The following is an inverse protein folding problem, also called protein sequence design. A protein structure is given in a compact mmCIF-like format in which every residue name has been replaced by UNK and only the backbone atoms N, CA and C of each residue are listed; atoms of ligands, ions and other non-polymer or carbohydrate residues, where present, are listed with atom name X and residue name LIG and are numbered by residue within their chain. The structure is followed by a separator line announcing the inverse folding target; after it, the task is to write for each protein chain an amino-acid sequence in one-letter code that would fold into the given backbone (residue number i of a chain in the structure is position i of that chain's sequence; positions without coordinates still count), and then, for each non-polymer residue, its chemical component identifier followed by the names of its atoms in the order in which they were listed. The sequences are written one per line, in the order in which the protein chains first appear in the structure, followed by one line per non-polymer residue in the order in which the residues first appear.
data_IF_995767156784
#
_entry.id   IF_995767156784
#
_cell.length_a   1.000
_cell.length_b   1.000
_cell.length_c   1.000
_cell.angle_alpha   90.00
_cell.angle_beta   90.00
_cell.angle_gamma   90.00
#
_symmetry.space_group_name_H-M   'P 1'
#
loop_
_entity.id
_entity.type
_entity.pdbx_description
1 polymer ?
#
# COMPACT_ATOMS: atom_id res chain seq x y z
N UNK A 1 -39.33 46.84 -17.36
CA UNK A 1 -38.48 45.37 -17.84
C UNK A 1 -37.11 45.91 -18.16
N UNK A 2 -35.82 46.19 -17.48
CA UNK A 2 -34.77 46.03 -18.06
C UNK A 2 -33.77 45.28 -18.22
N UNK A 3 -32.83 44.71 -19.17
CA UNK A 3 -32.03 43.01 -19.13
C UNK A 3 -31.39 43.30 -18.08
N UNK A 4 -30.88 42.08 -17.35
CA UNK A 4 -29.71 41.49 -16.99
C UNK A 4 -28.85 41.95 -17.08
N UNK A 5 -27.75 42.20 -16.69
CA UNK A 5 -26.05 42.33 -17.27
C UNK A 5 -25.66 40.96 -16.87
N UNK A 6 -24.69 40.18 -17.56
CA UNK A 6 -23.13 39.46 -17.11
C UNK A 6 -22.20 39.97 -16.50
N UNK A 7 -21.86 38.97 -15.65
CA UNK A 7 -20.59 38.60 -15.03
C UNK A 7 -19.92 39.81 -14.61
N UNK A 8 -19.19 39.45 -13.17
CA UNK A 8 -18.25 39.60 -12.34
C UNK A 8 -18.17 38.72 -11.66
N UNK A 9 -17.33 37.38 -12.06
CA UNK A 9 -16.80 36.33 -11.79
C UNK A 9 -15.90 36.58 -10.35
N UNK A 10 -16.12 36.46 -9.06
CA UNK A 10 -15.53 36.39 -7.69
C UNK A 10 -14.52 35.37 -7.76
N UNK A 11 -12.89 36.17 -8.00
CA UNK A 11 -12.04 34.98 -7.76
C UNK A 11 -11.80 34.51 -6.77
N UNK A 12 -11.95 33.27 -5.96
CA UNK A 12 -11.36 32.93 -4.89
C UNK A 12 -10.12 32.63 -4.75
N UNK A 13 -9.68 33.93 -3.78
CA UNK A 13 -8.58 33.60 -3.03
C UNK A 13 -7.92 32.68 -2.90
N UNK A 14 -6.75 32.30 -3.47
CA UNK A 14 -5.13 31.20 -3.13
C UNK A 14 -5.18 31.21 -1.48
N UNK A 15 -5.54 29.89 -1.39
CA UNK A 15 -5.46 29.31 0.06
C UNK A 15 -3.86 28.85 0.60
N UNK A 16 -3.36 30.05 1.11
CA UNK A 16 -2.20 31.00 1.65
C UNK A 16 -1.44 29.41 2.75
N UNK A 17 -1.25 28.58 2.42
CA UNK A 17 -0.43 27.63 3.12
C UNK A 17 0.95 27.73 3.72
N UNK A 18 1.35 29.27 3.38
CA UNK A 18 2.48 30.08 3.45
C UNK A 18 3.37 29.96 4.20
N UNK A 19 2.99 29.75 5.75
CA UNK A 19 3.41 30.64 6.71
C UNK A 19 3.91 29.70 8.13
N UNK A 20 4.55 28.38 7.77
CA UNK A 20 5.08 27.49 8.84
C UNK A 20 6.40 26.74 8.16
N UNK A 21 7.00 27.20 7.31
CA UNK A 21 8.10 26.86 6.50
C UNK A 21 9.36 27.67 6.34
N UNK A 22 10.05 28.27 7.46
CA UNK A 22 11.66 28.82 7.42
C UNK A 22 12.50 27.81 8.49
N UNK A 23 13.00 27.51 8.03
CA UNK A 23 14.53 27.32 8.36
C UNK A 23 14.05 24.96 8.40
N UNK A 24 14.84 24.98 7.12
CA UNK A 24 15.61 23.47 7.67
C UNK A 24 15.90 23.12 6.00
N UNK A 25 16.66 22.46 5.83
CA UNK A 25 17.70 21.75 4.43
C UNK A 25 17.69 21.20 3.75
N UNK A 26 16.92 21.25 2.72
CA UNK A 26 17.27 20.52 1.60
C UNK A 26 16.09 19.07 1.28
N UNK A 27 15.22 18.90 1.68
CA UNK A 27 14.30 18.44 1.04
C UNK A 27 12.54 19.00 0.89
N UNK A 28 12.59 19.29 -0.17
CA UNK A 28 11.31 19.92 0.03
C UNK A 28 10.06 19.02 0.20
N UNK A 29 8.83 18.74 1.52
CA UNK A 29 8.26 17.97 1.60
C UNK A 29 7.80 17.83 0.34
N UNK A 30 6.92 16.29 -0.43
CA UNK A 30 6.71 15.73 -1.59
C UNK A 30 5.38 16.09 -1.35
N UNK A 31 5.04 17.03 -1.81
CA UNK A 31 3.17 17.66 -2.59
C UNK A 31 3.07 17.28 -3.46
N UNK A 32 1.44 16.75 -3.62
CA UNK A 32 0.80 15.93 -4.89
C UNK A 32 -0.54 16.86 -4.97
N UNK A 33 -0.67 17.68 -5.92
CA UNK A 33 -2.09 18.71 -5.60
C UNK A 33 -2.30 18.09 -7.29
N UNK A 34 -3.63 17.41 -7.23
CA UNK A 34 -4.36 17.11 -8.21
C UNK A 34 -6.43 17.73 -8.02
N UNK A 35 -6.41 19.00 -7.33
CA UNK A 35 -7.38 19.28 -6.86
C UNK A 35 -8.06 19.76 -8.09
N UNK A 36 -9.23 19.42 -8.84
CA UNK A 36 -10.72 20.19 -9.89
C UNK A 36 -9.55 20.30 -11.03
N UNK A 37 -9.24 18.33 -10.85
CA UNK A 37 -8.58 17.99 -12.34
C UNK A 37 -9.85 17.25 -13.29
N UNK A 38 -11.23 16.88 -12.94
CA UNK A 38 -12.58 16.18 -13.29
C UNK A 38 -11.78 14.72 -13.22
N UNK A 39 -11.02 14.15 -12.52
CA UNK A 39 -10.32 12.91 -11.96
C UNK A 39 -12.00 11.76 -11.87
N UNK A 40 -12.03 10.89 -12.40
CA UNK A 40 -12.90 10.00 -12.15
C UNK A 40 -12.19 8.57 -11.14
N UNK A 41 -11.25 8.40 -11.82
CA UNK A 41 -10.38 7.48 -10.90
C UNK A 41 -8.65 7.77 -10.62
N UNK A 42 -8.07 7.04 -9.47
CA UNK A 42 -6.51 7.15 -9.34
C UNK A 42 -5.83 6.58 -10.54
N UNK A 43 -5.14 7.01 -11.19
CA UNK A 43 -3.90 6.69 -12.24
C UNK A 43 -2.69 5.59 -12.33
N UNK A 44 -2.54 4.69 -12.82
CA UNK A 44 -1.79 3.51 -12.21
C UNK A 44 -0.77 3.84 -11.70
N UNK A 45 -0.47 5.05 -11.99
CA UNK A 45 1.17 5.66 -11.49
C UNK A 45 0.99 5.80 -10.66
N UNK A 46 0.10 6.41 -9.96
CA UNK A 46 -0.44 6.93 -8.62
C UNK A 46 0.47 6.94 -7.19
N UNK A 47 1.13 5.04 -7.55
CA UNK A 47 2.02 4.43 -6.39
C UNK A 47 3.45 5.17 -6.32
N UNK A 48 3.77 5.82 -7.36
CA UNK A 48 5.07 6.93 -7.47
C UNK A 48 5.06 7.71 -7.06
N UNK A 49 4.09 8.23 -6.20
CA UNK A 49 3.93 9.38 -5.42
C UNK A 49 3.98 9.08 -4.12
N UNK A 50 4.11 7.52 -3.33
CA UNK A 50 3.90 7.06 -2.07
C UNK A 50 4.99 8.15 -0.51
N UNK A 51 5.46 8.53 -1.52
CA UNK A 51 6.87 9.21 -0.68
C UNK A 51 6.49 10.85 -0.47
N UNK A 52 4.61 11.27 -0.73
CA UNK A 52 4.13 12.34 -0.82
C UNK A 52 3.22 12.59 0.77
N UNK A 53 3.88 13.80 1.42
CA UNK A 53 3.17 14.15 2.62
C UNK A 53 2.33 15.06 2.71
N UNK A 54 1.70 15.49 1.45
CA UNK A 54 0.16 15.92 1.17
C UNK A 54 -0.15 15.53 0.16
N UNK A 55 -1.28 15.14 -0.15
CA UNK A 55 -2.06 14.91 -1.07
C UNK A 55 -3.62 16.02 -1.04
N UNK A 56 -3.61 16.06 -2.53
CA UNK A 56 -5.07 17.10 -2.47
C UNK A 56 -5.86 16.43 -3.98
N UNK A 57 -6.96 15.97 -3.64
CA UNK A 57 -7.88 15.46 -4.94
C UNK A 57 -8.76 15.93 -4.76
N UNK A 58 -9.45 16.83 -3.90
CA UNK A 58 -10.53 17.88 -3.57
C UNK A 58 -10.95 18.54 -5.25
N UNK A 59 -12.30 18.19 -5.15
CA UNK A 59 -13.07 19.00 -6.41
C UNK A 59 -13.15 18.02 -7.40
N UNK A 60 -12.68 16.92 -7.16
CA UNK A 60 -13.16 15.75 -8.63
C UNK A 60 -13.98 14.82 -7.79
N UNK A 61 -14.86 14.50 -9.46
CA UNK A 61 -15.90 13.43 -9.56
C UNK A 61 -15.65 11.65 -9.49
N UNK A 62 -14.76 11.85 -8.36
CA UNK A 62 -13.76 10.76 -7.70
C UNK A 62 -15.27 9.39 -7.41
N UNK A 63 -15.00 8.32 -7.73
CA UNK A 63 -15.41 6.88 -7.58
C UNK A 63 -15.04 6.51 -6.31
N UNK A 64 -15.99 5.58 -5.06
CA UNK A 64 -15.11 4.99 -4.10
C UNK A 64 -13.61 4.61 -4.44
N UNK A 65 -12.48 4.76 -3.75
CA UNK A 65 -11.68 4.20 -3.68
C UNK A 65 -11.21 2.70 -3.31
N UNK A 66 -10.63 1.96 -4.04
CA UNK A 66 -10.15 0.79 -3.54
C UNK A 66 -9.52 0.98 -2.11
N UNK A 67 -9.61 0.08 -1.30
CA UNK A 67 -9.16 0.11 -0.09
C UNK A 67 -7.54 0.12 0.26
N UNK A 68 -6.93 -0.55 -0.60
CA UNK A 68 -5.23 -0.50 -0.94
C UNK A 68 -4.96 1.06 -2.13
N UNK A 69 -5.45 1.89 -2.12
CA UNK A 69 -5.71 2.62 -2.94
C UNK A 69 -4.31 3.69 -2.11
N UNK A 70 -3.65 3.63 -1.36
CA UNK A 70 -2.98 4.35 -0.14
C UNK A 70 -1.87 3.35 0.47
N UNK A 71 -1.50 1.90 -0.16
CA UNK A 71 -0.94 1.26 0.25
C UNK A 71 0.63 1.63 -0.20
N UNK A 72 1.45 1.75 0.77
CA UNK A 72 3.47 2.13 1.04
C UNK A 72 2.71 3.42 1.09
N UNK A 73 1.80 4.39 1.10
CA UNK A 73 1.98 5.65 1.86
C UNK A 73 1.64 6.04 3.15
N UNK A 74 3.23 5.67 3.50
CA UNK A 74 3.74 5.77 5.01
C UNK A 74 3.77 6.67 5.76
N UNK A 75 4.22 8.04 5.08
CA UNK A 75 4.27 9.19 5.31
C UNK A 75 3.40 10.47 5.04
N UNK A 76 2.25 9.71 4.77
CA UNK A 76 1.15 11.13 4.23
C UNK A 76 0.68 11.67 5.41
N UNK A 77 1.27 13.04 5.58
CA UNK A 77 0.60 13.96 6.90
C UNK A 77 -0.75 14.64 6.65
N UNK A 78 -1.28 15.01 5.32
CA UNK A 78 -1.99 15.72 4.69
C UNK A 78 -2.91 15.18 3.58
N UNK A 79 -4.59 14.77 3.51
CA UNK A 79 -4.52 13.58 2.55
C UNK A 79 -6.31 14.89 2.39
N UNK A 80 -6.97 16.22 1.64
CA UNK A 80 -7.72 16.46 1.37
C UNK A 80 -8.19 15.66 -0.05
N UNK A 81 -9.55 15.00 0.58
CA UNK A 81 -10.28 14.44 -0.53
C UNK A 81 -11.87 14.83 -0.85
N UNK A 82 -12.67 14.77 -1.90
CA UNK A 82 -14.09 14.94 -2.02
C UNK A 82 -15.11 14.66 -0.94
N UNK A 83 -15.76 15.49 0.12
CA UNK A 83 -16.71 15.22 1.10
C UNK A 83 -17.39 13.59 0.58
N UNK A 84 -17.57 12.95 -0.04
CA UNK A 84 -18.48 11.70 -0.65
C UNK A 84 -16.91 11.05 0.14
N UNK A 85 -16.16 10.82 0.25
CA UNK A 85 -15.27 10.47 0.03
C UNK A 85 -15.41 10.02 1.54
N UNK A 86 -14.78 8.45 1.96
CA UNK A 86 -13.97 8.63 3.38
C UNK A 86 -12.53 8.58 3.63
N UNK A 87 -11.85 8.97 4.74
CA UNK A 87 -10.78 9.00 5.05
C UNK A 87 -9.95 7.64 4.91
N UNK A 88 -8.98 6.91 4.43
CA UNK A 88 -8.88 5.27 4.00
C UNK A 88 -7.93 5.33 5.56
N UNK A 89 -8.39 3.95 6.09
CA UNK A 89 -8.72 3.59 7.54
C UNK A 89 -9.66 4.13 8.72
N UNK A 90 -10.66 4.86 7.65
CA UNK A 90 -11.45 5.81 8.85
C UNK A 90 -10.91 7.07 9.58
N UNK A 91 -11.62 6.91 10.32
CA UNK A 91 -11.30 7.97 11.71
C UNK A 91 -10.27 7.77 12.68
N UNK A 92 -10.18 6.60 12.69
CA UNK A 92 -9.06 5.86 13.46
C UNK A 92 -7.66 5.56 12.80
N UNK A 93 -7.55 5.76 11.41
CA UNK A 93 -6.50 6.04 11.12
C UNK A 93 -5.84 7.53 10.93
N UNK A 94 -6.33 8.37 11.78
CA UNK A 94 -5.97 9.76 11.61
C UNK A 94 -6.00 10.45 12.91
N UNK A 95 -5.78 10.99 12.81
CA UNK A 95 -5.74 12.28 14.40
C UNK A 95 -6.45 13.32 14.57
N UNK A 96 -6.75 13.57 13.09
CA UNK A 96 -7.73 14.49 13.25
C UNK A 96 -8.13 14.18 11.53
N UNK A 97 -9.58 14.60 11.43
CA UNK A 97 -10.64 13.96 10.67
C UNK A 97 -11.51 15.62 10.52
N UNK A 98 -11.17 16.58 9.48
CA UNK A 98 -12.29 17.74 9.31
C UNK A 98 -13.06 17.50 8.27
N UNK A 99 -14.07 18.33 8.04
CA UNK A 99 -14.54 19.06 7.25
C UNK A 99 -14.73 20.42 6.60
N UNK A 100 -14.03 20.67 5.38
CA UNK A 100 -14.23 21.90 4.99
C UNK A 100 -15.11 22.23 3.81
N UNK A 101 -15.63 22.86 3.93
CA UNK A 101 -16.82 23.26 2.98
C UNK A 101 -17.21 21.81 2.25
N UNK A 102 -17.08 21.44 0.96
CA UNK A 102 -17.22 20.34 0.06
C UNK A 102 -15.83 19.08 -0.20
N UNK A 103 -14.87 19.41 0.74
CA UNK A 103 -14.61 18.32 1.48
C UNK A 103 -13.64 17.88 2.75
N UNK A 104 -13.64 16.77 2.46
CA UNK A 104 -13.04 16.17 3.50
C UNK A 104 -11.53 16.00 3.91
N UNK A 105 -10.89 16.69 5.39
CA UNK A 105 -9.32 16.65 5.49
C UNK A 105 -9.02 15.91 6.58
N UNK A 106 -8.04 14.55 6.09
CA UNK A 106 -7.63 13.88 6.75
C UNK A 106 -6.20 14.36 7.08
N UNK A 107 -6.08 14.58 8.80
CA UNK A 107 -4.50 14.68 9.13
C UNK A 107 -4.02 14.15 10.19
N UNK A 108 -2.07 13.99 9.83
CA UNK A 108 -1.90 12.94 11.09
C UNK A 108 -2.65 11.84 11.00
N UNK A 109 -1.16 11.35 9.67
CA UNK A 109 -2.01 9.58 9.65
C UNK A 109 -1.19 8.58 10.60
N UNK A 110 -1.78 7.92 11.47
CA UNK A 110 -1.29 6.98 12.74
C UNK A 110 -0.83 5.74 12.07
N UNK A 111 -0.31 5.28 13.24
CA UNK A 111 0.28 4.43 12.93
C UNK A 111 -0.56 2.98 13.51
N UNK A 112 -1.03 1.97 12.59
CA UNK A 112 -2.02 1.01 12.67
C UNK A 112 -1.63 -0.02 13.68
N UNK A 113 -0.16 -0.13 13.76
CA UNK A 113 0.46 -0.73 15.09
C UNK A 113 0.48 -0.57 16.37
N UNK A 114 0.02 0.54 16.36
CA UNK A 114 0.33 1.37 18.15
C UNK A 114 -1.08 0.96 18.79
N UNK A 115 -1.14 0.70 19.57
CA UNK A 115 -2.42 0.61 20.93
C UNK A 115 -2.99 -0.63 21.67
N UNK A 116 -3.88 -1.12 21.88
CA UNK A 116 -4.54 -1.90 21.87
C UNK A 116 -5.19 -2.40 20.93
N UNK A 117 -6.17 -1.85 20.09
CA UNK A 117 -7.01 -2.16 18.86
C UNK A 117 -5.81 -2.04 17.84
N UNK A 118 -4.53 -2.39 18.10
CA UNK A 118 -3.46 -1.95 16.80
C UNK A 118 -3.71 -3.69 16.45
N UNK A 119 -3.68 -3.82 15.56
CA UNK A 119 -3.37 -5.16 14.39
C UNK A 119 -2.04 -5.69 14.39
N UNK A 120 -0.71 -5.01 14.99
CA UNK A 120 0.39 -5.81 15.70
C UNK A 120 0.04 -6.81 16.38
N UNK A 121 -1.08 -7.53 16.95
CA UNK A 121 -0.89 -8.62 17.76
C UNK A 121 -1.49 -9.95 17.13
N UNK A 122 -1.85 -9.31 15.33
CA UNK A 122 -2.35 -10.29 14.24
C UNK A 122 -0.92 -11.04 13.77
N UNK A 123 0.25 -10.55 13.78
CA UNK A 123 1.42 -10.94 13.09
C UNK A 123 1.89 -11.84 14.21
N UNK A 124 2.25 -13.03 13.27
CA UNK A 124 2.81 -14.51 13.62
C UNK A 124 4.06 -13.79 14.39
N UNK A 125 5.01 -15.28 14.88
CA UNK A 125 5.44 -14.79 16.46
C UNK A 125 6.75 -14.15 15.88
N UNK A 126 7.69 -14.92 14.49
CA UNK A 126 8.86 -14.68 13.79
C UNK A 126 7.93 -13.44 13.12
N UNK A 127 7.56 -12.46 13.18
CA UNK A 127 6.99 -11.38 12.18
C UNK A 127 7.06 -9.80 13.42
N UNK A 128 6.90 -8.74 12.84
CA UNK A 128 6.71 -7.51 13.05
C UNK A 128 5.45 -6.79 12.39
N UNK A 129 4.70 -6.13 13.31
CA UNK A 129 3.88 -5.33 12.55
C UNK A 129 4.37 -3.99 11.73
N UNK A 130 4.33 -3.34 10.99
CA UNK A 130 5.12 -2.50 10.06
C UNK A 130 3.99 -1.69 9.69
N UNK A 131 3.83 -0.35 9.86
CA UNK A 131 2.76 0.58 8.78
C UNK A 131 2.83 0.29 7.38
N UNK A 132 1.66 0.09 6.45
CA UNK A 132 1.91 0.07 5.01
C UNK A 132 1.13 0.62 4.16
N UNK A 133 0.49 2.15 5.00
CA UNK A 133 -0.47 2.93 4.46
C UNK A 133 -1.73 3.44 5.64
N UNK A 134 -2.42 4.67 5.46
CA UNK A 134 -3.46 4.61 6.58
C UNK A 134 -4.25 3.64 6.56
N UNK A 135 -4.75 3.30 7.93
CA UNK A 135 -5.50 1.97 8.58
C UNK A 135 -4.96 0.61 8.45
N UNK A 136 -3.66 0.66 7.47
CA UNK A 136 -3.28 -0.80 6.74
C UNK A 136 -1.80 -0.86 7.60
N UNK A 137 -1.98 -2.13 8.10
CA UNK A 137 -0.67 -2.86 8.93
C UNK A 137 -0.07 -3.80 7.52
N UNK A 138 1.19 -3.85 8.17
CA UNK A 138 1.93 -5.55 7.24
C UNK A 138 2.69 -5.58 8.65
N UNK A 139 2.38 -7.38 8.39
CA UNK A 139 3.90 -7.82 9.24
C UNK A 139 4.75 -8.35 7.99
N UNK A 140 5.85 -8.27 8.64
CA UNK A 140 7.78 -8.16 8.13
C UNK A 140 8.05 -9.18 8.70
N UNK A 141 8.87 -10.23 8.53
CA UNK A 141 9.49 -11.47 8.68
C UNK A 141 11.02 -10.76 9.93
N UNK A 142 10.77 -11.15 10.85
CA UNK A 142 12.17 -10.57 11.40
C UNK A 142 13.21 -11.98 11.60
N UNK A 143 14.16 -11.08 10.91
CA UNK A 143 15.40 -11.58 10.28
C UNK A 143 15.52 -12.53 11.86
N UNK A 144 16.66 -14.12 11.45
CA UNK A 144 16.75 -14.17 10.15
C UNK A 144 15.51 -15.10 9.26
N UNK A 145 14.36 -14.92 9.52
CA UNK A 145 13.07 -15.52 8.67
C UNK A 145 12.47 -14.93 7.81
N UNK A 146 11.78 -15.81 6.66
CA UNK A 146 11.44 -15.57 5.36
C UNK A 146 10.71 -16.27 4.89
N UNK A 147 9.49 -15.76 4.19
CA UNK A 147 8.31 -16.40 3.27
C UNK A 147 7.03 -15.68 3.92
N UNK A 148 6.24 -15.99 2.76
CA UNK A 148 4.92 -15.69 3.52
C UNK A 148 4.32 -16.01 4.79
N UNK A 149 4.85 -16.67 5.46
CA UNK A 149 4.52 -16.95 6.76
C UNK A 149 5.73 -16.95 7.37
N UNK A 150 6.97 -16.07 7.64
CA UNK A 150 7.98 -16.15 8.58
C UNK A 150 8.24 -17.36 8.97
N UNK A 151 8.00 -18.41 8.25
CA UNK A 151 8.65 -20.15 9.24
C UNK A 151 9.61 -20.63 8.77
N UNK A 152 10.29 -20.16 7.47
CA UNK A 152 11.26 -20.29 7.30
C UNK A 152 12.80 -19.67 7.73
N UNK A 153 13.79 -20.57 8.10
CA UNK A 153 15.05 -19.81 8.19
C UNK A 153 15.88 -20.85 7.37
N UNK A 154 17.21 -20.41 7.63
CA UNK A 154 18.20 -20.69 6.52
C UNK A 154 18.19 -21.00 4.77
N UNK A 155 18.81 -21.72 4.46
CA UNK A 155 18.70 -22.41 2.68
C UNK A 155 18.23 -23.52 2.43
N UNK A 156 17.05 -23.84 1.50
CA UNK A 156 16.70 -24.79 1.18
C UNK A 156 17.74 -25.91 0.57
N UNK A 157 18.15 -27.12 1.02
CA UNK A 157 18.60 -28.07 0.66
C UNK A 157 18.59 -28.65 -0.48
N UNK A 158 19.26 -28.16 -1.16
CA UNK A 158 19.23 -28.00 -2.58
C UNK A 158 19.58 -29.76 -3.00
N UNK A 159 20.59 -29.84 -2.37
CA UNK A 159 21.56 -31.14 -2.83
C UNK A 159 20.98 -32.78 -2.18
N UNK A 160 20.36 -32.16 -1.05
CA UNK A 160 19.82 -33.65 -0.33
C UNK A 160 18.27 -33.67 -1.07
N UNK A 161 17.49 -33.23 -1.59
CA UNK A 161 15.73 -32.77 -2.46
C UNK A 161 16.47 -33.53 -3.48
N UNK A 162 17.36 -32.92 -4.57
CA UNK A 162 17.63 -33.15 -6.01
C UNK A 162 18.77 -34.29 -5.96
N UNK A 163 19.17 -34.85 -4.66
CA UNK A 163 19.87 -36.25 -5.07
C UNK A 163 19.41 -37.00 -4.83
N UNK A 164 18.53 -36.86 -3.58
CA UNK A 164 17.44 -38.05 -3.24
C UNK A 164 16.34 -38.26 -4.32
N UNK A 165 16.01 -37.51 -4.90
CA UNK A 165 15.13 -37.75 -6.68
C UNK A 165 15.78 -38.06 -7.68
N UNK A 166 16.85 -37.76 -7.91
CA UNK A 166 17.39 -38.36 -8.53
C UNK A 166 18.09 -40.43 -8.59
N UNK A 167 18.47 -40.04 -7.31
CA UNK A 167 18.52 -41.51 -6.64
C UNK A 167 17.42 -42.32 -7.32
N UNK A 168 16.25 -42.40 -6.56
CA UNK A 168 15.29 -42.48 -6.50
C UNK A 168 14.62 -43.14 -8.37
N UNK A 169 14.94 -41.97 -8.95
CA UNK A 169 14.54 -42.22 -10.30
C UNK A 169 15.48 -43.03 -11.19
N UNK A 170 16.81 -42.88 -11.02
CA UNK A 170 17.86 -43.90 -11.37
C UNK A 170 17.39 -45.57 -10.99
N UNK A 171 17.48 -45.40 -9.56
CA UNK A 171 16.97 -46.72 -9.26
C UNK A 171 15.41 -47.59 -10.29
N UNK A 172 14.48 -46.63 -9.74
CA UNK A 172 13.12 -46.99 -10.68
C UNK A 172 13.38 -47.07 -12.11
N UNK A 173 14.08 -46.03 -12.75
CA UNK A 173 14.71 -46.50 -14.12
C UNK A 173 15.48 -47.99 -14.31
N UNK A 174 16.52 -48.28 -13.69
CA UNK A 174 17.20 -49.65 -13.96
C UNK A 174 16.24 -50.66 -13.13
N UNK A 175 15.08 -50.49 -12.35
CA UNK A 175 14.50 -51.83 -11.65
C UNK A 175 13.46 -51.92 -13.42
N UNK A 176 13.07 -50.82 -13.78
CA UNK A 176 11.79 -51.04 -14.96
C UNK A 176 12.93 -51.48 -15.65
N UNK A 177 14.12 -51.11 -16.56
CA UNK A 177 14.90 -51.69 -17.59
C UNK A 177 15.43 -52.92 -17.05
N UNK A 178 15.64 -53.59 -16.01
CA UNK A 178 15.92 -54.84 -15.87
C UNK A 178 14.54 -56.11 -15.98
N UNK A 179 13.36 -55.54 -15.11
CA UNK A 179 12.13 -56.08 -15.34
C UNK A 179 11.68 -56.19 -17.17
N UNK A 180 11.76 -55.25 -17.85
CA UNK A 180 11.36 -55.32 -19.46
C UNK A 180 12.47 -55.53 -20.09
N UNK A 181 13.82 -55.49 -19.53
CA UNK A 181 14.72 -56.46 -20.97
C UNK A 181 14.74 -57.80 -20.40
N UNK A 182 14.26 -58.47 -19.11
CA UNK A 182 13.93 -60.02 -18.87
C UNK A 182 13.24 -60.30 -19.73
N UNK A 183 11.97 -59.90 -19.56
CA UNK A 183 10.25 -60.03 -20.52
C UNK A 183 10.59 -60.15 -21.96
N UNK A 184 11.39 -59.14 -22.76
CA UNK A 184 12.10 -59.59 -23.98
C UNK A 184 12.95 -60.66 -24.58
N UNK A 185 13.81 -61.32 -23.18
CA UNK A 185 14.15 -62.46 -23.56
C UNK A 185 13.58 -63.81 -23.24
N UNK A 186 12.15 -63.77 -22.91
CA UNK A 186 11.65 -65.01 -22.46
C UNK A 186 10.49 -65.57 -23.34
N UNK A 187 10.78 -65.11 -24.82
CA UNK A 187 9.99 -65.30 -25.74
C UNK A 187 10.66 -65.96 -26.80
#
# INVERSE_FOLDING_TARGET
MPPPKLLEGEGRKSRDWGLLLTDAPLSLPSRLDLGNCSLQHLCSSFQEASTALLIDLTDNPLEPLPEDAFRSFTHLQTLALPLTLECPGGNEGWDNVTVQGSSRICHGQRNPCNGSGGLGHLCPKDSSCAPNGPGLPQCLCTSPHYGYKCLRQGTFPYLLFFGALGAVTIALSLLLWVTQRRKAKVS
#
